data_IF_020674234063
#
_entry.id   IF_020674234063
#
_cell.length_a   1.000
_cell.length_b   1.000
_cell.length_c   1.000
_cell.angle_alpha   90.00
_cell.angle_beta   90.00
_cell.angle_gamma   90.00
#
_symmetry.space_group_name_H-M   'P 1'
#
loop_
_entity.id
_entity.type
_entity.pdbx_description
1 polymer ?
#
# COMPACT_ATOMS: atom_id res chain seq x y z
N UNK A 1 -14.45 16.01 -11.82
CA UNK A 1 -13.60 15.07 -12.63
C UNK A 1 -14.23 13.63 -11.81
N UNK A 2 -14.69 12.86 -13.73
CA UNK A 2 -15.62 12.19 -12.86
C UNK A 2 -15.01 10.12 -12.48
N UNK A 3 -14.03 10.41 -13.14
CA UNK A 3 -13.33 9.00 -12.65
C UNK A 3 -11.44 9.73 -12.10
N UNK A 4 -11.71 8.68 -11.56
CA UNK A 4 -9.99 8.29 -10.51
C UNK A 4 -9.74 7.38 -10.66
N UNK A 5 -8.41 7.43 -10.91
CA UNK A 5 -7.73 5.89 -10.94
C UNK A 5 -6.46 5.82 -9.48
N UNK A 6 -6.16 4.70 -9.25
CA UNK A 6 -4.78 4.65 -8.03
C UNK A 6 -4.64 2.97 -8.41
N UNK A 7 -3.40 2.79 -7.59
CA UNK A 7 -2.58 1.39 -7.30
C UNK A 7 -1.83 0.92 -8.77
N UNK A 8 -1.85 0.01 -8.87
CA UNK A 8 -1.39 -0.80 -10.78
C UNK A 8 -1.83 0.11 -11.58
N UNK A 9 -3.05 0.17 -11.64
CA UNK A 9 -3.70 0.68 -12.85
C UNK A 9 -3.38 1.87 -13.73
N UNK A 10 -2.76 2.73 -11.65
CA UNK A 10 -1.98 4.03 -12.21
C UNK A 10 -0.96 4.31 -12.80
N UNK A 11 -0.97 5.27 -13.69
CA UNK A 11 0.91 5.45 -14.00
C UNK A 11 0.49 7.22 -13.83
N UNK A 12 1.58 7.14 -12.98
CA UNK A 12 1.72 8.93 -12.88
C UNK A 12 2.87 9.69 -13.82
N UNK A 13 2.36 10.24 -14.15
CA UNK A 13 2.97 11.20 -15.46
C UNK A 13 3.31 12.63 -14.49
N UNK A 14 4.59 13.52 -15.15
CA UNK A 14 5.24 13.15 -15.86
C UNK A 14 6.62 12.22 -14.75
N UNK A 15 6.13 11.60 -13.38
CA UNK A 15 7.18 11.61 -12.54
C UNK A 15 6.53 9.96 -12.48
N UNK A 16 7.36 9.21 -13.35
CA UNK A 16 6.86 7.28 -13.07
C UNK A 16 7.51 6.93 -11.81
N UNK A 17 6.69 6.31 -10.95
CA UNK A 17 6.82 5.94 -9.82
C UNK A 17 6.86 4.25 -9.87
N UNK A 18 7.87 3.23 -9.18
CA UNK A 18 7.42 1.70 -9.47
C UNK A 18 6.35 1.26 -8.72
N UNK A 19 5.32 0.48 -10.11
CA UNK A 19 4.33 -0.23 -9.55
C UNK A 19 4.90 -1.12 -8.58
N UNK A 20 4.91 -0.56 -6.68
CA UNK A 20 4.82 -1.32 -6.13
C UNK A 20 3.62 -1.14 -4.74
N UNK A 21 3.40 -1.80 -3.83
CA UNK A 21 2.12 -1.77 -2.82
C UNK A 21 2.65 -0.71 -2.44
N UNK A 22 3.55 -0.49 -2.05
CA UNK A 22 3.46 0.59 -1.15
C UNK A 22 2.90 2.40 -1.71
N UNK A 23 3.51 2.18 -3.14
CA UNK A 23 2.54 3.44 -3.58
C UNK A 23 0.95 3.58 -3.44
N UNK A 24 0.88 2.25 -4.15
CA UNK A 24 -0.91 1.59 -4.02
C UNK A 24 -1.75 1.88 -3.06
N UNK A 25 -0.66 1.93 -1.61
CA UNK A 25 -1.98 2.02 -0.08
C UNK A 25 -1.53 3.25 0.31
N UNK A 26 -0.32 4.36 -0.45
CA UNK A 26 -0.61 5.84 -0.33
C UNK A 26 -1.30 6.54 -0.98
N UNK A 27 -2.01 6.17 -2.22
CA UNK A 27 -2.34 6.99 -2.89
C UNK A 27 -4.12 6.73 -2.45
N UNK A 28 -4.82 5.77 -1.86
CA UNK A 28 -5.91 5.28 -1.39
C UNK A 28 -6.33 6.74 -0.47
N UNK A 29 -5.70 6.86 0.55
CA UNK A 29 -5.82 8.23 1.29
C UNK A 29 -6.43 9.46 0.48
N UNK A 30 -5.42 9.71 -0.38
CA UNK A 30 -5.48 10.74 -1.19
C UNK A 30 -6.66 10.26 -2.41
N UNK A 31 -6.96 9.51 -2.51
CA UNK A 31 -7.75 9.11 -3.79
C UNK A 31 -9.38 9.32 -2.41
N UNK A 32 -9.51 8.87 -1.32
CA UNK A 32 -10.74 8.95 -0.49
C UNK A 32 -10.86 10.78 -0.38
N UNK A 33 -9.76 10.87 0.14
CA UNK A 33 -10.04 12.57 0.52
C UNK A 33 -10.75 13.06 -0.84
N UNK A 34 -9.96 13.20 -2.14
CA UNK A 34 -10.22 13.82 -3.61
C UNK A 34 -12.40 13.48 -3.84
N UNK A 35 -12.49 12.01 -3.67
CA UNK A 35 -13.54 11.73 -3.83
C UNK A 35 -14.84 12.63 -2.84
N UNK A 36 -14.37 12.76 -1.50
CA UNK A 36 -15.27 13.30 -0.92
C UNK A 36 -14.99 15.10 -1.02
N UNK A 37 -14.28 15.76 -1.49
CA UNK A 37 -13.55 17.06 -2.47
C UNK A 37 -14.73 17.31 -3.72
N UNK A 38 -14.90 16.58 -4.64
CA UNK A 38 -15.50 16.34 -5.67
C UNK A 38 -16.77 16.94 -5.07
N UNK A 39 -17.26 15.64 -4.66
CA UNK A 39 -18.93 15.87 -3.73
C UNK A 39 -19.02 16.97 -2.98
N UNK A 40 -18.35 17.64 -2.81
CA UNK A 40 -18.29 19.54 -2.45
C UNK A 40 -18.01 20.41 -3.16
N UNK A 41 -17.43 20.14 -4.56
CA UNK A 41 -17.45 21.04 -5.70
C UNK A 41 -15.66 21.47 -4.78
N UNK A 42 -15.19 20.76 -4.02
CA UNK A 42 -14.10 21.81 -3.62
C UNK A 42 -12.40 21.31 -3.79
N UNK A 43 -11.60 21.97 -4.67
CA UNK A 43 -10.53 22.03 -5.40
C UNK A 43 -9.70 20.55 -4.76
N UNK A 44 -9.22 19.77 -6.04
CA UNK A 44 -8.79 18.98 -5.83
C UNK A 44 -7.60 18.68 -4.51
N UNK A 45 -6.85 17.68 -4.14
CA UNK A 45 -5.17 17.84 -3.41
C UNK A 45 -4.40 17.04 -4.31
N UNK A 46 -3.10 17.58 -5.07
CA UNK A 46 -2.05 16.27 -5.90
C UNK A 46 -1.92 15.26 -5.11
N UNK A 47 -1.50 14.32 -5.35
CA UNK A 47 -0.97 13.39 -4.40
C UNK A 47 0.83 13.47 -5.46
N UNK A 48 1.63 12.99 -3.89
CA UNK A 48 2.95 13.54 -3.93
C UNK A 48 3.47 12.26 -3.49
N UNK A 49 4.14 11.60 -4.73
CA UNK A 49 4.91 9.89 -4.26
C UNK A 49 6.09 10.62 -3.37
N UNK A 50 6.57 9.47 -2.32
CA UNK A 50 7.71 9.75 -2.10
C UNK A 50 8.92 9.11 -2.36
N UNK A 51 10.25 9.80 -2.48
CA UNK A 51 11.30 9.35 -3.61
C UNK A 51 12.57 8.27 -2.73
N UNK A 52 11.48 7.60 -1.87
CA UNK A 52 12.32 6.27 -0.78
C UNK A 52 11.35 5.70 0.02
N UNK A 53 11.66 4.72 -0.33
CA UNK A 53 10.46 3.56 0.05
C UNK A 53 11.45 2.18 0.51
N UNK A 54 10.54 1.45 1.89
CA UNK A 54 11.67 0.04 2.24
C UNK A 54 11.06 -0.87 1.20
N UNK A 55 12.24 -1.53 0.88
CA UNK A 55 11.85 -3.16 0.22
C UNK A 55 11.65 -4.00 1.55
N UNK A 56 10.83 -4.85 1.23
CA UNK A 56 11.39 -6.29 2.61
C UNK A 56 11.18 -7.39 1.34
N UNK A 57 12.07 -8.07 1.35
CA UNK A 57 11.72 -9.52 0.91
C UNK A 57 12.47 -10.78 1.23
N UNK A 58 11.56 -11.85 1.03
CA UNK A 58 11.58 -13.05 1.87
C UNK A 58 12.75 -13.85 1.30
N UNK A 59 13.63 -14.42 1.98
CA UNK A 59 14.89 -15.21 1.32
C UNK A 59 14.33 -17.04 1.48
N UNK A 60 12.93 -17.45 1.80
CA UNK A 60 12.94 -18.87 2.10
C UNK A 60 13.33 -19.75 3.27
N UNK A 61 14.83 -18.91 4.03
CA UNK A 61 15.57 -19.52 4.75
C UNK A 61 14.74 -19.23 6.23
N UNK A 62 13.77 -18.42 6.42
CA UNK A 62 13.66 -17.82 7.50
C UNK A 62 13.59 -16.15 7.69
N UNK A 63 15.00 -16.26 6.58
CA UNK A 63 15.49 -14.71 7.10
C UNK A 63 14.66 -14.13 5.84
N UNK A 64 15.13 -12.42 5.70
CA UNK A 64 14.63 -11.32 4.57
C UNK A 64 15.41 -9.90 4.67
N UNK A 65 15.72 -9.56 3.38
CA UNK A 65 16.39 -8.42 3.00
C UNK A 65 15.51 -7.32 2.90
N UNK A 66 16.22 -6.22 3.59
CA UNK A 66 15.45 -4.72 4.10
C UNK A 66 16.61 -3.77 2.83
N UNK A 67 15.89 -2.95 2.14
CA UNK A 67 16.59 -2.22 1.23
C UNK A 67 15.87 -1.25 1.46
N UNK A 68 16.31 0.26 1.50
CA UNK A 68 16.00 2.03 1.69
C UNK A 68 16.98 2.63 1.26
N UNK A 69 17.01 3.08 -0.14
CA UNK A 69 18.01 3.64 -0.48
C UNK A 69 19.48 3.38 -0.41
N UNK A 70 20.45 3.75 -0.09
CA UNK A 70 21.71 3.33 0.10
C UNK A 70 21.95 1.95 1.25
N UNK A 71 21.04 1.71 2.20
CA UNK A 71 21.13 1.06 3.04
C UNK A 71 20.73 -0.39 2.69
N UNK A 72 21.12 -1.28 2.86
CA UNK A 72 20.53 -2.81 2.78
C UNK A 72 20.94 -3.61 3.65
N UNK A 73 20.33 -4.67 4.44
CA UNK A 73 20.65 -5.61 4.92
C UNK A 73 19.95 -6.82 4.92
N UNK A 74 20.43 -8.35 5.46
CA UNK A 74 19.78 -9.44 5.40
C UNK A 74 20.08 -10.40 6.99
N UNK A 75 19.07 -10.62 7.21
CA UNK A 75 19.08 -11.66 8.36
C UNK A 75 17.52 -12.09 8.77
N UNK A 76 17.99 -13.22 9.46
CA UNK A 76 16.40 -13.66 10.38
C UNK A 76 15.84 -12.21 11.46
N UNK A 77 16.50 -11.66 11.95
CA UNK A 77 15.84 -10.66 12.64
C UNK A 77 15.09 -9.14 11.19
N UNK A 78 15.68 -8.97 10.18
CA UNK A 78 15.14 -8.48 9.26
C UNK A 78 13.45 -9.36 9.08
N UNK A 79 13.35 -10.61 8.91
CA UNK A 79 12.55 -11.88 8.52
C UNK A 79 11.60 -11.06 9.96
N UNK A 80 12.26 -11.69 11.27
CA UNK A 80 10.96 -11.30 12.23
C UNK A 80 10.51 -9.47 12.06
N UNK A 81 11.45 -8.66 11.76
CA UNK A 81 11.13 -7.71 11.68
C UNK A 81 9.92 -6.92 10.68
N UNK A 82 9.95 -7.40 9.17
CA UNK A 82 9.11 -7.85 8.49
C UNK A 82 7.59 -8.36 8.74
N UNK A 83 7.89 -9.45 9.23
CA UNK A 83 6.14 -10.17 9.68
C UNK A 83 5.91 -8.99 10.70
N UNK A 84 6.57 -8.69 11.60
CA UNK A 84 5.70 -7.51 12.95
C UNK A 84 4.76 -6.55 12.00
N UNK A 85 5.59 -6.05 10.76
CA UNK A 85 4.95 -4.90 9.32
C UNK A 85 3.90 -5.19 9.40
N UNK A 86 4.23 -6.67 8.46
CA UNK A 86 2.89 -6.86 7.67
C UNK A 86 1.85 -7.61 8.78
N UNK A 87 1.58 -8.30 9.57
CA UNK A 87 0.51 -8.18 10.75
C UNK A 87 0.71 -6.79 11.24
N UNK A 88 0.81 -5.97 11.57
CA UNK A 88 0.54 -4.59 11.78
C UNK A 88 0.04 -3.97 10.83
N UNK A 89 -0.34 -4.18 9.50
CA UNK A 89 -0.60 -3.98 8.35
C UNK A 89 -2.01 -4.53 8.06
N UNK A 90 -1.53 -5.64 7.95
CA UNK A 90 -3.17 -6.57 8.03
C UNK A 90 -4.05 -6.07 9.10
N UNK A 91 -3.43 -5.91 10.45
CA UNK A 91 -4.27 -5.81 11.66
C UNK A 91 -5.48 -4.46 11.23
N UNK A 92 -4.65 -3.53 10.27
CA UNK A 92 -5.82 -2.31 10.13
C UNK A 92 -6.52 -2.46 9.12
N UNK A 93 -6.39 -3.37 8.26
CA UNK A 93 -7.61 -3.73 7.26
C UNK A 93 -8.60 -5.22 7.26
N UNK A 94 -8.42 -5.54 8.62
CA UNK A 94 -9.55 -6.62 9.22
C UNK A 94 -10.54 -6.16 9.36
N UNK A 95 -11.50 -6.86 8.73
CA UNK A 95 -13.10 -6.55 9.04
C UNK A 95 -13.40 -7.12 10.22
N UNK A 96 -13.92 -6.20 11.45
CA UNK A 96 -14.91 -7.35 12.65
C UNK A 96 -15.38 -8.25 12.19
N UNK A 97 -15.62 -9.35 12.87
CA UNK A 97 -16.17 -10.83 12.27
C UNK A 97 -17.50 -10.67 11.68
N UNK A 98 -18.28 -9.40 12.30
CA UNK A 98 -19.59 -8.92 12.24
C UNK A 98 -19.76 -8.58 10.45
N UNK A 99 -18.99 -8.16 9.86
CA UNK A 99 -18.55 -7.79 8.59
C UNK A 99 -18.18 -8.65 7.60
N UNK A 100 -17.59 -9.83 7.82
CA UNK A 100 -16.96 -10.95 7.04
C UNK A 100 -18.18 -11.64 6.57
N UNK A 101 -18.44 -11.18 5.17
CA UNK A 101 -19.71 -11.60 4.10
C UNK A 101 -18.68 -13.26 4.17
N UNK A 102 -19.75 -14.17 4.30
CA UNK A 102 -19.66 -15.74 4.09
C UNK A 102 -20.32 -15.54 2.61
N UNK A 103 -19.23 -15.52 1.63
CA UNK A 103 -19.93 -16.10 0.36
C UNK A 103 -19.39 -17.28 0.66
N UNK A 104 -20.40 -18.32 1.17
CA UNK A 104 -20.71 -19.62 1.04
C UNK A 104 -21.11 -19.65 -0.21
N UNK A 105 -20.56 -20.33 -1.10
CA UNK A 105 -20.95 -20.79 -2.55
C UNK A 105 -21.77 -22.03 -1.76
N UNK A 106 -23.25 -21.79 -2.86
CA UNK A 106 -24.12 -23.21 -2.76
C UNK A 106 -23.35 -23.24 -3.77
N UNK A 107 -22.73 -24.61 -4.09
CA UNK A 107 -22.95 -25.83 -5.30
C UNK A 107 -24.22 -26.34 -5.10
#
# INVERSE_FOLDING_TARGET
PDVFITGDAASLTPIPVPKSGVFAVREGPVLAQNLHRTLQRRPLKPYQPQRRFLSLLNTADGSAIASRGPFAARGRLIGWWKDRIDRRFMRKYQLPPSQQTTHSEHE
#
